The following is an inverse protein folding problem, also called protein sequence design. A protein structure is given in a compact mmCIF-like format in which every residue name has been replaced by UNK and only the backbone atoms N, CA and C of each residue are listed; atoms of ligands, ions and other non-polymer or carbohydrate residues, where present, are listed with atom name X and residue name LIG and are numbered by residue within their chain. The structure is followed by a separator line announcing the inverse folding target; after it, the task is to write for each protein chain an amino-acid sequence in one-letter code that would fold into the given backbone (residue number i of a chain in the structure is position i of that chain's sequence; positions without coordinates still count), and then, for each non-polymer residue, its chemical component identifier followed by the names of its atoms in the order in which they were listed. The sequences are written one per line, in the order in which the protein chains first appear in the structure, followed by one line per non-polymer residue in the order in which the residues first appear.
data_IF_638568059821
#
_entry.id   IF_638568059821
#
_cell.length_a   1.000
_cell.length_b   1.000
_cell.length_c   1.000
_cell.angle_alpha   90.00
_cell.angle_beta   90.00
_cell.angle_gamma   90.00
#
_symmetry.space_group_name_H-M   'P 1'
#
loop_
_entity.id
_entity.type
_entity.pdbx_description
1 polymer ?
#
# COMPACT_ATOMS: atom_id res chain seq x y z
N UNK A 1 16.89 60.74 -32.14
CA UNK A 1 16.90 61.67 -31.04
C UNK A 1 17.26 61.35 -30.05
N UNK A 2 18.46 61.95 -29.49
CA UNK A 2 19.22 62.98 -29.16
C UNK A 2 18.95 63.32 -27.66
N UNK A 3 20.05 63.16 -26.56
CA UNK A 3 21.17 63.60 -26.68
C UNK A 3 22.37 63.49 -25.66
N UNK A 4 23.94 63.06 -25.81
CA UNK A 4 25.23 63.03 -25.10
C UNK A 4 25.08 64.41 -24.43
N UNK A 5 25.44 63.88 -23.13
CA UNK A 5 26.13 64.93 -22.32
C UNK A 5 27.44 64.48 -22.01
N UNK A 6 28.39 64.73 -22.28
CA UNK A 6 30.34 64.81 -21.44
C UNK A 6 30.44 65.58 -20.68
N UNK A 7 30.89 65.41 -19.59
CA UNK A 7 32.17 65.94 -18.49
C UNK A 7 33.33 65.73 -18.48
N UNK A 8 33.96 65.93 -19.33
CA UNK A 8 35.32 66.03 -18.68
C UNK A 8 35.52 66.34 -16.95
N UNK A 9 36.37 65.85 -16.37
CA UNK A 9 36.88 66.39 -15.47
C UNK A 9 38.45 66.13 -15.49
N UNK A 10 38.78 67.45 -15.25
CA UNK A 10 40.96 67.66 -15.69
C UNK A 10 41.76 66.87 -14.89
N UNK A 11 42.70 66.21 -14.70
CA UNK A 11 43.86 65.54 -14.05
C UNK A 11 44.11 67.09 -13.86
N UNK A 12 44.63 66.90 -12.01
CA UNK A 12 45.86 68.04 -11.71
C UNK A 12 46.47 67.54 -11.61
N UNK A 13 47.60 67.72 -11.73
CA UNK A 13 49.12 67.22 -11.66
C UNK A 13 49.89 66.82 -10.69
N UNK A 14 50.47 65.95 -9.73
CA UNK A 14 51.07 65.38 -8.84
C UNK A 14 52.36 66.41 -8.54
N UNK A 15 52.79 66.89 -9.22
CA UNK A 15 53.65 68.36 -9.29
C UNK A 15 54.06 69.20 -8.24
N UNK A 16 52.85 69.62 -8.22
CA UNK A 16 53.23 70.94 -7.21
C UNK A 16 52.94 71.18 -5.90
N UNK A 17 52.37 69.76 -5.19
CA UNK A 17 52.70 69.79 -3.44
C UNK A 17 53.93 68.98 -2.86
N UNK A 18 54.82 68.93 -4.05
CA UNK A 18 56.51 69.27 -3.29
C UNK A 18 57.12 70.12 -2.91
N UNK A 19 56.66 71.22 -3.06
CA UNK A 19 57.67 73.09 -2.89
C UNK A 19 57.29 73.30 -1.38
N UNK A 20 56.42 72.69 -0.68
CA UNK A 20 55.98 73.88 0.71
C UNK A 20 57.15 72.94 2.28
N UNK A 21 58.18 71.83 1.82
CA UNK A 21 58.57 71.12 3.14
C UNK A 21 60.33 71.48 3.26
N UNK A 22 60.54 72.54 3.30
CA UNK A 22 62.13 73.80 3.59
C UNK A 22 62.07 73.83 4.83
N UNK A 23 62.42 73.21 6.00
CA UNK A 23 62.87 73.57 7.51
C UNK A 23 64.50 74.06 7.05
N UNK A 24 64.39 74.98 7.35
CA UNK A 24 65.77 75.70 7.29
C UNK A 24 66.47 74.62 8.48
N UNK A 25 67.81 74.64 8.48
CA UNK A 25 68.92 74.29 9.94
C UNK A 25 69.19 75.54 10.48
N UNK A 26 69.40 75.11 11.65
CA UNK A 26 70.29 76.20 12.78
C UNK A 26 69.57 76.00 14.08
N UNK A 27 70.06 74.92 14.78
CA UNK A 27 70.63 75.27 16.41
C UNK A 27 71.36 74.15 16.92
N UNK A 28 72.22 74.30 17.10
CA UNK A 28 73.16 73.38 17.80
C UNK A 28 72.87 74.19 19.48
N UNK A 29 72.68 73.52 19.98
CA UNK A 29 73.23 73.66 22.07
C UNK A 29 73.78 71.94 22.44
N UNK A 30 75.15 72.39 23.28
CA UNK A 30 75.74 71.48 23.66
C UNK A 30 75.36 70.69 24.34
N UNK A 31 75.76 69.63 25.43
CA UNK A 31 75.76 68.28 25.92
C UNK A 31 75.41 68.34 27.50
N UNK A 32 74.49 68.10 28.11
CA UNK A 32 74.63 67.82 29.53
C UNK A 32 75.15 66.00 30.01
N UNK A 33 76.38 65.73 30.63
CA UNK A 33 76.50 65.06 31.25
C UNK A 33 75.48 64.27 32.27
N UNK A 34 74.78 62.94 31.90
CA UNK A 34 74.14 62.13 32.49
C UNK A 34 74.21 61.17 32.84
N UNK A 35 74.72 60.70 33.54
CA UNK A 35 75.37 58.38 34.43
C UNK A 35 75.04 57.63 33.03
N UNK A 36 75.61 56.64 33.00
CA UNK A 36 75.34 55.55 32.26
C UNK A 36 74.36 54.67 32.71
N UNK A 37 72.99 54.52 32.56
CA UNK A 37 71.69 53.89 32.80
C UNK A 37 72.01 52.73 32.00
N UNK A 38 72.74 52.19 31.04
CA UNK A 38 73.01 51.16 29.78
C UNK A 38 72.50 50.12 30.65
N UNK A 39 73.27 49.51 31.56
CA UNK A 39 73.17 48.26 32.00
C UNK A 39 71.75 47.92 33.16
N UNK A 40 71.14 48.84 33.19
CA UNK A 40 69.72 48.87 33.54
C UNK A 40 68.80 48.35 32.51
N UNK A 41 68.92 48.96 31.42
CA UNK A 41 68.50 48.75 29.97
C UNK A 41 68.54 47.77 29.29
N UNK A 42 69.78 47.03 29.73
CA UNK A 42 70.33 45.65 29.33
C UNK A 42 69.37 44.60 29.48
N UNK A 43 69.24 44.75 31.01
CA UNK A 43 68.55 44.16 32.14
C UNK A 43 67.19 43.39 31.71
N UNK A 44 66.78 44.88 31.40
CA UNK A 44 65.23 44.92 31.28
C UNK A 44 64.80 44.12 29.80
N UNK A 45 65.66 44.13 29.07
CA UNK A 45 65.99 44.03 27.27
C UNK A 45 65.56 42.19 27.59
N UNK A 46 66.70 41.78 28.84
CA UNK A 46 66.59 40.50 28.82
C UNK A 46 65.88 39.84 29.23
N UNK A 47 64.97 40.63 30.58
CA UNK A 47 64.10 40.40 30.87
C UNK A 47 62.41 40.33 30.07
N UNK A 48 62.84 41.19 29.67
CA UNK A 48 60.92 40.81 28.47
C UNK A 48 61.46 40.19 27.17
N UNK A 49 62.82 39.71 26.81
CA UNK A 49 63.18 38.48 26.03
C UNK A 49 62.60 37.06 26.17
N UNK A 50 62.87 37.01 27.82
CA UNK A 50 62.80 36.15 28.52
C UNK A 50 61.48 35.82 28.69
N UNK A 51 60.58 36.48 29.15
CA UNK A 51 59.52 36.84 29.25
C UNK A 51 58.46 36.38 28.17
N UNK A 52 59.04 36.75 26.96
CA UNK A 52 58.29 36.77 25.72
C UNK A 52 58.93 35.24 24.98
N UNK A 53 60.08 35.09 25.41
CA UNK A 53 60.53 33.36 25.14
C UNK A 53 59.49 32.54 25.99
N UNK A 54 59.24 32.72 27.48
CA UNK A 54 58.03 31.76 28.18
C UNK A 54 57.30 31.63 27.83
N UNK A 55 56.34 32.86 27.28
CA UNK A 55 55.27 33.40 26.65
C UNK A 55 54.72 32.62 24.94
N UNK A 56 55.94 32.71 24.60
CA UNK A 56 55.74 32.00 23.40
C UNK A 56 56.09 30.23 23.07
N UNK A 57 57.25 29.93 24.22
CA UNK A 57 57.18 28.53 24.63
C UNK A 57 55.73 27.92 24.90
N UNK A 58 54.99 28.74 26.27
CA UNK A 58 53.91 28.54 27.00
C UNK A 58 52.78 28.33 25.41
N UNK A 59 52.42 29.37 24.29
CA UNK A 59 51.51 29.08 23.80
C UNK A 59 51.71 28.16 22.29
N UNK A 60 53.37 28.10 22.39
CA UNK A 60 53.59 26.72 21.65
C UNK A 60 53.24 25.58 22.10
N UNK A 61 53.23 25.19 23.69
CA UNK A 61 53.36 23.91 23.71
C UNK A 61 51.32 24.04 24.38
N UNK A 62 50.85 24.94 24.14
CA UNK A 62 49.28 24.64 24.37
C UNK A 62 47.98 24.97 23.18
N UNK A 63 48.91 24.63 21.97
CA UNK A 63 48.33 24.56 20.89
C UNK A 63 47.35 23.69 20.67
N UNK A 64 45.88 24.15 20.95
CA UNK A 64 44.88 23.11 20.85
C UNK A 64 45.08 22.25 19.16
N UNK A 65 44.99 20.82 19.11
CA UNK A 65 45.22 20.17 18.17
C UNK A 65 43.98 20.39 17.18
N UNK A 66 43.94 20.70 15.83
CA UNK A 66 42.63 20.59 15.11
C UNK A 66 42.50 19.14 14.57
N UNK A 67 41.57 18.43 14.81
CA UNK A 67 40.87 17.37 14.76
C UNK A 67 39.39 16.82 14.13
N UNK A 68 39.12 16.52 12.79
CA UNK A 68 37.22 16.14 12.63
C UNK A 68 37.41 14.88 13.71
N UNK A 69 35.81 14.98 13.99
CA UNK A 69 35.35 14.56 15.11
C UNK A 69 34.10 13.89 14.38
N UNK A 70 33.97 12.16 14.28
CA UNK A 70 32.55 11.91 14.14
C UNK A 70 31.67 11.43 15.28
N UNK A 71 30.49 10.97 15.49
CA UNK A 71 29.60 10.63 16.20
C UNK A 71 29.49 8.84 16.62
N UNK A 72 29.59 7.90 17.58
CA UNK A 72 29.52 7.14 17.80
C UNK A 72 28.36 6.53 17.57
N UNK A 73 27.89 5.77 17.08
CA UNK A 73 26.46 5.37 16.48
C UNK A 73 25.91 3.94 17.26
N UNK A 74 24.66 3.88 17.86
CA UNK A 74 24.31 2.74 18.38
C UNK A 74 23.98 1.78 17.30
N UNK A 75 24.11 0.47 17.02
CA UNK A 75 24.26 -0.69 16.33
C UNK A 75 22.28 -1.18 15.72
N UNK A 76 21.69 -0.33 17.05
CA UNK A 76 20.26 -0.57 17.23
C UNK A 76 19.66 0.60 16.39
N UNK A 77 19.66 1.51 16.01
CA UNK A 77 19.27 2.57 15.05
C UNK A 77 18.70 2.30 13.94
N UNK A 78 19.36 0.79 12.98
CA UNK A 78 19.27 1.05 11.73
C UNK A 78 18.62 -0.38 11.42
N UNK A 79 18.08 -1.64 12.71
CA UNK A 79 17.17 -1.73 12.41
C UNK A 79 15.84 -1.80 12.42
N UNK A 80 15.61 -0.97 11.13
CA UNK A 80 13.93 -1.38 10.97
C UNK A 80 14.32 -2.90 10.28
N UNK A 81 13.35 -3.73 10.70
CA UNK A 81 13.17 -4.78 9.60
C UNK A 81 13.12 -4.28 8.15
N UNK A 82 14.73 -4.79 7.24
CA UNK A 82 14.98 -4.26 6.16
C UNK A 82 14.00 -4.90 5.08
N UNK A 83 13.48 -4.07 4.59
CA UNK A 83 12.31 -4.10 3.14
C UNK A 83 12.97 -5.03 2.26
N UNK A 84 12.94 -6.34 2.44
CA UNK A 84 13.27 -7.18 1.66
C UNK A 84 13.30 -6.90 -0.18
N UNK A 85 12.10 -6.33 -0.24
CA UNK A 85 11.89 -6.10 -1.45
C UNK A 85 10.43 -5.17 -1.60
N UNK A 86 10.54 -3.56 -2.78
CA UNK A 86 9.18 -3.47 -2.85
C UNK A 86 8.94 -2.87 -3.84
N UNK A 87 7.90 -3.70 -3.74
CA UNK A 87 6.95 -3.17 -5.42
C UNK A 87 5.62 -2.35 -5.32
N UNK A 88 5.07 -2.16 -6.84
CA UNK A 88 4.14 -1.59 -6.50
C UNK A 88 2.66 -2.10 -6.90
N UNK A 89 1.21 -1.97 -6.42
CA UNK A 89 0.10 -2.37 -6.83
C UNK A 89 -0.28 -1.67 -7.20
N UNK A 90 -1.63 -1.98 -7.05
CA UNK A 90 -3.48 -1.51 -6.53
C UNK A 90 -4.06 -2.05 -5.42
N UNK A 91 -5.20 -1.37 -4.99
CA UNK A 91 -6.23 -1.81 -4.33
C UNK A 91 -7.19 -2.41 -5.31
N UNK A 92 -8.02 -3.96 -4.94
CA UNK A 92 -8.27 -4.13 -5.91
C UNK A 92 -9.73 -5.27 -4.58
N UNK A 93 -10.32 -5.02 -5.20
CA UNK A 93 -11.46 -5.76 -4.41
C UNK A 93 -12.05 -7.46 -4.62
N UNK A 94 -11.97 -8.40 -4.01
CA UNK A 94 -11.84 -9.69 -3.88
C UNK A 94 -13.10 -9.66 -5.09
N UNK A 95 -14.25 -9.85 -4.38
CA UNK A 95 -15.76 -9.34 -4.97
C UNK A 95 -16.09 -8.13 -5.50
N UNK A 96 -16.30 -8.06 -7.15
CA UNK A 96 -16.50 -7.05 -7.53
C UNK A 96 -17.20 -7.99 -8.80
N UNK A 97 -18.06 -7.49 -9.09
CA UNK A 97 -19.01 -7.98 -10.10
C UNK A 97 -20.11 -6.67 -11.26
N UNK A 98 -20.07 -6.75 -11.79
CA UNK A 98 -20.94 -6.35 -12.84
C UNK A 98 -22.01 -6.56 -13.59
N UNK A 99 -23.34 -5.69 -13.00
CA UNK A 99 -24.97 -6.33 -12.91
C UNK A 99 -25.04 -6.24 -14.32
N UNK A 100 -25.69 -7.19 -14.79
CA UNK A 100 -26.63 -7.45 -16.14
C UNK A 100 -27.71 -7.76 -16.16
N UNK A 101 -28.18 -7.31 -16.92
CA UNK A 101 -29.85 -7.65 -17.16
C UNK A 101 -29.86 -9.48 -17.65
N UNK A 102 -30.71 -10.86 -17.35
CA UNK A 102 -30.94 -11.69 -17.65
C UNK A 102 -31.32 -12.04 -18.81
N UNK A 103 -32.31 -10.89 -18.95
CA UNK A 103 -32.97 -10.93 -20.12
C UNK A 103 -33.16 -9.59 -20.97
N UNK A 104 -33.53 -9.63 -22.30
CA UNK A 104 -33.43 -8.20 -23.25
C UNK A 104 -34.95 -7.34 -23.00
N UNK A 105 -34.44 -5.91 -22.24
CA UNK A 105 -35.77 -5.31 -22.18
C UNK A 105 -35.26 -3.86 -22.29
N UNK A 106 -36.08 -3.04 -21.94
CA UNK A 106 -36.11 -1.75 -21.98
C UNK A 106 -36.72 -1.02 -20.19
N UNK A 107 -34.99 -0.20 -19.94
CA UNK A 107 -34.82 0.37 -18.72
C UNK A 107 -36.47 1.19 -18.45
N UNK A 108 -36.93 0.80 -17.34
CA UNK A 108 -38.20 1.82 -17.16
C UNK A 108 -37.38 2.48 -15.66
N UNK A 109 -36.56 2.16 -14.77
CA UNK A 109 -36.24 2.59 -13.84
C UNK A 109 -34.92 2.35 -13.71
N UNK A 110 -33.70 3.25 -13.04
CA UNK A 110 -32.56 2.51 -12.82
C UNK A 110 -32.44 3.24 -11.21
N UNK A 111 -32.64 2.54 -10.27
CA UNK A 111 -32.21 3.02 -8.55
C UNK A 111 -31.44 3.19 -7.88
N UNK A 112 -29.92 3.02 -8.85
CA UNK A 112 -29.15 3.25 -8.04
C UNK A 112 -28.19 4.83 -8.69
N UNK A 113 -27.25 4.89 -7.58
CA UNK A 113 -26.34 6.26 -8.24
C UNK A 113 -24.90 5.61 -8.07
N UNK A 114 -23.97 6.41 -8.54
CA UNK A 114 -22.36 6.25 -8.13
C UNK A 114 -21.52 6.33 -6.83
N UNK A 115 -21.43 4.98 -5.81
CA UNK A 115 -21.24 5.88 -4.47
C UNK A 115 -22.49 5.20 -3.50
N UNK A 116 -23.58 4.62 -4.04
CA UNK A 116 -24.40 3.79 -3.72
C UNK A 116 -24.31 2.77 -2.55
N UNK A 117 -24.93 2.91 -1.67
CA UNK A 117 -24.35 1.47 -0.54
C UNK A 117 -25.61 0.46 -1.13
N UNK A 118 -25.73 -0.92 -1.41
CA UNK A 118 -26.86 -1.86 -1.75
C UNK A 118 -26.22 -3.16 -1.10
N UNK A 119 -27.48 -3.87 -0.45
CA UNK A 119 -27.80 -4.82 -0.16
C UNK A 119 -28.17 -6.10 -0.94
N UNK A 120 -27.96 -7.00 -0.46
CA UNK A 120 -27.85 -8.54 -1.13
C UNK A 120 -29.60 -8.74 -1.22
N UNK A 121 -29.52 -8.51 -3.02
CA UNK A 121 -31.28 -8.90 -3.21
C UNK A 121 -31.97 -7.17 -3.44
N UNK A 122 -30.94 -5.89 -3.15
CA UNK A 122 -31.83 -4.81 -2.76
C UNK A 122 -32.23 -4.48 -4.81
N UNK A 123 -32.88 -4.17 -5.01
CA UNK A 123 -33.46 -3.73 -6.51
C UNK A 123 -32.66 -2.73 -6.99
N UNK A 124 -32.19 -3.66 -8.22
CA UNK A 124 -30.91 -2.13 -8.75
C UNK A 124 -31.52 -1.18 -9.84
N UNK A 125 -32.52 -1.47 -10.78
CA UNK A 125 -33.12 -1.36 -12.12
C UNK A 125 -34.60 -2.65 -12.13
N UNK A 126 -35.57 -1.84 -13.13
CA UNK A 126 -36.35 -2.51 -13.53
C UNK A 126 -36.46 -2.45 -14.66
N UNK A 127 -36.91 -3.35 -15.22
CA UNK A 127 -37.06 -3.74 -17.27
C UNK A 127 -38.56 -3.62 -17.67
N UNK A 128 -39.34 -2.81 -18.38
CA UNK A 128 -40.56 -3.23 -18.85
C UNK A 128 -40.91 -4.76 -18.62
N UNK A 129 -42.18 -4.73 -17.90
CA UNK A 129 -42.86 -6.45 -17.95
C UNK A 129 -44.21 -6.44 -18.37
N UNK A 130 -44.23 -5.63 -18.95
CA UNK A 130 -45.53 -5.62 -19.59
C UNK A 130 -45.91 -7.01 -20.49
N UNK A 131 -45.03 -7.33 -21.62
CA UNK A 131 -44.75 -8.50 -21.87
C UNK A 131 -44.63 -9.84 -21.29
N UNK A 132 -43.89 -9.88 -20.37
CA UNK A 132 -43.32 -11.00 -19.79
C UNK A 132 -44.58 -11.24 -18.53
N UNK A 133 -44.96 -10.06 -17.75
CA UNK A 133 -46.84 -10.35 -17.56
C UNK A 133 -47.73 -11.09 -18.19
N UNK A 134 -47.63 -10.30 -19.37
CA UNK A 134 -49.05 -10.88 -20.04
C UNK A 134 -49.02 -11.99 -20.52
N UNK A 135 -47.70 -13.13 -21.06
CA UNK A 135 -46.95 -14.48 -21.44
C UNK A 135 -47.34 -15.19 -19.85
N UNK A 136 -46.49 -14.72 -18.97
CA UNK A 136 -47.34 -15.33 -17.39
C UNK A 136 -48.64 -16.03 -17.46
N UNK A 137 -49.65 -14.28 -17.33
CA UNK A 137 -50.66 -14.78 -17.29
C UNK A 137 -51.25 -15.90 -18.58
N UNK A 138 -50.89 -15.63 -19.46
CA UNK A 138 -51.61 -16.66 -20.44
C UNK A 138 -51.47 -18.21 -20.34
N UNK A 139 -49.65 -18.50 -19.84
CA UNK A 139 -49.43 -19.83 -19.44
C UNK A 139 -50.55 -19.85 -18.07
N UNK A 140 -50.34 -19.24 -17.28
CA UNK A 140 -51.13 -19.33 -15.65
C UNK A 140 -52.48 -19.91 -16.13
N UNK A 141 -53.38 -19.27 -16.98
CA UNK A 141 -54.76 -20.03 -17.52
C UNK A 141 -54.76 -20.73 -18.42
N UNK A 142 -53.66 -21.42 -18.83
CA UNK A 142 -53.74 -22.66 -19.63
C UNK A 142 -53.44 -23.79 -18.26
N UNK A 143 -52.55 -23.66 -17.40
CA UNK A 143 -52.15 -24.60 -16.23
C UNK A 143 -53.39 -24.43 -15.56
N UNK A 144 -54.51 -23.58 -15.12
CA UNK A 144 -55.69 -23.55 -14.62
C UNK A 144 -56.68 -24.63 -15.42
N UNK A 145 -56.53 -23.64 -16.70
CA UNK A 145 -57.05 -25.03 -17.46
C UNK A 145 -56.92 -26.70 -17.76
N UNK A 146 -55.56 -27.04 -17.84
CA UNK A 146 -55.26 -28.44 -17.62
C UNK A 146 -55.67 -28.74 -15.91
N UNK A 147 -55.67 -28.07 -15.09
CA UNK A 147 -56.32 -28.55 -13.57
C UNK A 147 -57.36 -28.99 -13.70
N UNK A 148 -58.47 -28.07 -14.21
CA UNK A 148 -59.54 -28.34 -14.77
C UNK A 148 -60.14 -29.54 -15.10
N UNK A 149 -59.34 -30.28 -16.25
CA UNK A 149 -59.58 -31.60 -16.87
C UNK A 149 -59.20 -32.45 -15.56
N UNK A 150 -58.09 -32.41 -14.98
CA UNK A 150 -57.46 -33.08 -14.20
C UNK A 150 -58.67 -33.62 -12.85
N UNK A 151 -59.59 -32.46 -12.46
CA UNK A 151 -60.74 -32.13 -11.75
C UNK A 151 -61.79 -33.34 -12.48
N UNK A 152 -61.96 -33.02 -13.80
CA UNK A 152 -63.10 -33.61 -14.52
C UNK A 152 -62.64 -35.11 -14.51
N UNK A 153 -61.33 -35.57 -15.07
CA UNK A 153 -61.26 -36.81 -14.97
C UNK A 153 -61.49 -37.81 -13.58
N UNK A 154 -60.81 -36.84 -12.53
CA UNK A 154 -60.97 -37.45 -10.83
C UNK A 154 -62.69 -38.13 -10.71
N UNK A 155 -63.54 -36.70 -11.15
CA UNK A 155 -64.78 -37.62 -11.07
C UNK A 155 -65.72 -38.33 -11.40
N UNK A 156 -64.93 -38.21 -12.69
CA UNK A 156 -65.31 -39.11 -13.71
C UNK A 156 -64.86 -40.89 -13.67
N UNK A 157 -63.53 -40.83 -12.77
CA UNK A 157 -63.40 -42.04 -12.26
C UNK A 157 -63.91 -42.55 -11.23
N UNK A 158 -64.01 -41.78 -10.16
CA UNK A 158 -64.75 -42.11 -8.77
C UNK A 158 -66.37 -42.50 -9.10
N UNK A 159 -66.75 -41.91 -10.11
CA UNK A 159 -68.37 -42.27 -10.76
C UNK A 159 -68.08 -43.78 -11.07
N UNK A 160 -67.16 -44.07 -12.53
CA UNK A 160 -66.77 -45.50 -12.68
C UNK A 160 -66.30 -46.48 -11.73
N UNK A 161 -65.51 -45.85 -10.65
CA UNK A 161 -65.61 -46.87 -9.13
C UNK A 161 -66.26 -47.20 -8.74
N UNK A 162 -67.01 -46.94 -9.08
CA UNK A 162 -68.83 -46.98 -7.70
C UNK A 162 -69.59 -47.92 -8.63
N UNK A 163 -69.61 -47.46 -9.93
CA UNK A 163 -70.25 -48.19 -11.08
C UNK A 163 -69.59 -49.89 -10.88
N UNK A 164 -68.69 -49.75 -11.12
CA UNK A 164 -67.39 -51.21 -11.21
C UNK A 164 -67.63 -52.14 -9.96
N UNK A 165 -67.53 -51.44 -8.75
CA UNK A 165 -67.95 -51.86 -7.41
C UNK A 165 -69.39 -52.44 -7.25
N UNK A 166 -70.73 -51.84 -7.52
CA UNK A 166 -72.00 -52.04 -7.87
C UNK A 166 -72.28 -53.61 -8.96
N UNK A 167 -71.60 -53.34 -9.90
CA UNK A 167 -71.75 -54.27 -10.77
C UNK A 167 -70.88 -55.67 -10.66
N UNK A 168 -69.75 -55.55 -10.01
CA UNK A 168 -69.01 -56.86 -9.31
C UNK A 168 -70.14 -57.31 -8.38
N UNK A 169 -70.47 -56.53 -7.25
CA UNK A 169 -71.50 -57.00 -6.49
C UNK A 169 -72.39 -57.83 -7.20
N UNK A 170 -73.25 -56.83 -7.60
CA UNK A 170 -74.36 -57.85 -8.72
C UNK A 170 -74.21 -58.94 -9.28
N UNK A 171 -72.88 -58.93 -9.85
CA UNK A 171 -72.90 -60.15 -10.62
C UNK A 171 -72.63 -61.36 -9.53
N UNK A 172 -71.73 -61.07 -8.31
CA UNK A 172 -71.35 -62.22 -7.32
C UNK A 172 -72.58 -62.65 -6.63
N UNK A 173 -73.34 -61.94 -6.89
CA UNK A 173 -75.23 -62.41 -6.70
C UNK A 173 -75.69 -63.27 -7.89
N UNK A 174 -75.23 -63.08 -9.14
CA UNK A 174 -75.87 -63.57 -10.06
C UNK A 174 -76.97 -62.68 -10.82
N UNK A 175 -77.16 -61.48 -10.32
CA UNK A 175 -78.76 -60.73 -11.11
C UNK A 175 -77.45 -59.99 -12.39
N UNK A 176 -76.72 -60.12 -12.65
CA UNK A 176 -76.09 -59.46 -13.95
C UNK A 176 -75.02 -60.58 -14.25
N UNK A 177 -74.50 -60.62 -15.60
CA UNK A 177 -73.81 -61.35 -16.73
C UNK A 177 -71.91 -60.60 -15.97
N UNK A 178 -70.69 -61.90 -15.84
CA UNK A 178 -69.76 -61.30 -15.43
C UNK A 178 -69.10 -60.25 -16.50
N UNK A 179 -69.38 -60.51 -17.80
CA UNK A 179 -69.00 -59.80 -18.41
C UNK A 179 -69.06 -58.08 -18.34
N UNK A 180 -70.34 -57.76 -17.48
CA UNK A 180 -70.97 -56.47 -17.10
C UNK A 180 -70.21 -55.74 -16.47
N UNK A 181 -69.74 -57.17 -15.33
CA UNK A 181 -68.65 -56.48 -14.39
C UNK A 181 -67.22 -56.32 -14.81
N UNK A 182 -66.65 -56.79 -15.93
CA UNK A 182 -65.41 -56.41 -16.62
C UNK A 182 -65.17 -55.64 -17.64
N UNK A 183 -66.37 -55.36 -17.90
CA UNK A 183 -66.81 -54.01 -18.63
C UNK A 183 -66.53 -52.42 -18.16
N UNK A 184 -67.09 -53.20 -16.98
CA UNK A 184 -67.38 -51.84 -15.88
C UNK A 184 -65.59 -51.81 -15.20
N UNK A 185 -65.34 -52.95 -14.89
CA UNK A 185 -64.00 -52.66 -14.34
C UNK A 185 -62.94 -51.96 -15.48
N UNK A 186 -63.09 -52.46 -16.85
CA UNK A 186 -62.03 -51.94 -17.85
C UNK A 186 -62.09 -50.38 -17.89
N UNK A 187 -63.48 -50.34 -17.86
CA UNK A 187 -63.24 -48.64 -18.21
C UNK A 187 -62.93 -47.68 -16.88
N UNK A 188 -62.92 -48.51 -15.64
CA UNK A 188 -62.66 -47.44 -14.65
C UNK A 188 -60.83 -47.55 -14.90
N UNK A 189 -60.35 -48.67 -14.86
CA UNK A 189 -58.99 -48.60 -15.62
C UNK A 189 -58.45 -47.70 -16.48
N UNK A 190 -59.31 -47.53 -17.77
CA UNK A 190 -58.92 -46.56 -19.08
C UNK A 190 -58.99 -45.34 -18.48
N UNK A 191 -59.91 -45.20 -17.72
CA UNK A 191 -60.06 -43.69 -17.10
C UNK A 191 -59.13 -43.33 -16.17
N UNK A 192 -58.70 -44.29 -15.13
CA UNK A 192 -57.30 -44.34 -14.22
C UNK A 192 -56.18 -43.68 -15.19
N UNK A 193 -55.94 -44.35 -16.35
CA UNK A 193 -54.85 -44.02 -17.27
C UNK A 193 -54.98 -43.08 -17.69
N UNK A 194 -55.82 -42.73 -18.30
CA UNK A 194 -56.94 -41.19 -18.81
C UNK A 194 -56.28 -39.92 -17.33
N UNK A 195 -56.54 -40.15 -16.44
CA UNK A 195 -56.42 -39.66 -15.44
C UNK A 195 -55.36 -39.33 -14.97
N UNK A 196 -54.13 -40.13 -14.96
CA UNK A 196 -52.70 -40.18 -14.93
C UNK A 196 -52.08 -39.99 -16.03
N UNK A 197 -52.46 -39.19 -17.68
CA UNK A 197 -52.40 -38.53 -18.46
C UNK A 197 -52.46 -37.60 -18.68
N UNK A 198 -53.58 -37.09 -17.99
CA UNK A 198 -53.80 -35.36 -17.77
C UNK A 198 -52.86 -34.94 -16.55
N UNK A 199 -52.69 -35.65 -15.31
CA UNK A 199 -51.77 -35.21 -14.45
C UNK A 199 -50.72 -34.66 -14.82
N UNK A 200 -50.46 -35.60 -16.20
CA UNK A 200 -48.91 -35.23 -16.51
C UNK A 200 -48.89 -34.16 -17.28
N UNK A 201 -49.64 -34.07 -18.30
CA UNK A 201 -50.03 -32.53 -18.98
C UNK A 201 -50.04 -31.65 -18.03
N UNK A 202 -50.81 -31.27 -16.92
CA UNK A 202 -50.74 -30.27 -16.11
C UNK A 202 -49.65 -30.13 -15.67
N UNK A 203 -49.09 -31.30 -15.26
CA UNK A 203 -47.32 -30.84 -14.59
C UNK A 203 -46.39 -30.05 -15.36
N UNK A 204 -46.97 -30.42 -16.95
CA UNK A 204 -45.58 -29.88 -18.03
C UNK A 204 -46.23 -28.28 -17.83
N UNK A 205 -47.55 -28.18 -18.04
CA UNK A 205 -48.67 -26.65 -17.96
C UNK A 205 -47.96 -25.91 -16.21
N UNK A 206 -47.66 -26.64 -15.68
CA UNK A 206 -47.14 -26.34 -14.35
C UNK A 206 -45.36 -25.52 -14.16
N UNK A 207 -44.96 -26.40 -15.13
CA UNK A 207 -43.61 -26.31 -15.77
C UNK A 207 -43.00 -25.34 -16.75
N UNK A 208 -44.11 -24.73 -17.22
CA UNK A 208 -44.14 -23.49 -18.43
C UNK A 208 -44.51 -22.54 -17.52
N UNK A 209 -45.24 -22.55 -16.42
CA UNK A 209 -45.57 -21.37 -15.71
C UNK A 209 -44.68 -20.87 -14.45
N UNK A 210 -43.97 -22.13 -14.08
CA UNK A 210 -42.44 -21.62 -13.57
C UNK A 210 -41.52 -21.37 -14.08
N UNK A 211 -41.59 -21.81 -15.71
CA UNK A 211 -40.32 -20.70 -16.62
C UNK A 211 -40.86 -19.29 -16.76
N UNK A 212 -42.34 -19.20 -16.81
CA UNK A 212 -42.59 -17.89 -17.31
C UNK A 212 -42.27 -17.30 -16.20
N UNK A 213 -42.22 -17.29 -14.59
CA UNK A 213 -42.04 -16.81 -13.67
C UNK A 213 -40.86 -16.54 -13.66
N UNK A 214 -39.89 -16.89 -13.84
CA UNK A 214 -38.13 -16.89 -13.57
C UNK A 214 -38.71 -15.89 -14.93
N UNK A 215 -38.75 -15.65 -15.86
CA UNK A 215 -38.65 -14.69 -17.48
C UNK A 215 -39.01 -13.69 -16.71
N UNK A 216 -40.36 -13.35 -15.99
CA UNK A 216 -40.71 -12.04 -15.24
C UNK A 216 -40.05 -11.69 -14.07
N UNK A 217 -39.74 -12.93 -13.44
CA UNK A 217 -38.85 -12.12 -11.96
C UNK A 217 -37.44 -11.47 -12.76
N UNK A 218 -36.84 -11.83 -13.56
CA UNK A 218 -35.47 -11.33 -14.26
C UNK A 218 -35.54 -10.00 -15.39
N UNK A 219 -37.14 -9.37 -14.47
CA UNK A 219 -37.41 -7.78 -15.23
C UNK A 219 -36.85 -7.18 -13.88
N UNK A 220 -36.99 -7.51 -13.10
CA UNK A 220 -36.03 -6.98 -11.54
C UNK A 220 -34.73 -7.35 -11.24
N UNK A 221 -33.78 -6.64 -11.79
CA UNK A 221 -32.45 -6.53 -11.89
C UNK A 221 -31.99 -6.21 -9.95
N UNK A 222 -31.52 -7.25 -9.00
CA UNK A 222 -31.03 -7.22 -8.03
C UNK A 222 -29.61 -7.39 -7.71
N UNK A 223 -29.29 -6.86 -6.96
CA UNK A 223 -27.80 -6.73 -6.25
C UNK A 223 -27.40 -8.27 -5.82
N UNK A 224 -26.20 -9.10 -6.05
CA UNK A 224 -25.86 -10.55 -5.82
C UNK A 224 -25.25 -9.87 -4.63
N UNK A 225 -24.82 -9.13 -3.89
CA UNK A 225 -24.23 -9.22 -2.73
C UNK A 225 -23.88 -7.77 -2.11
N UNK A 226 -23.93 -7.53 -0.66
CA UNK A 226 -23.27 -6.10 -0.13
C UNK A 226 -22.29 -5.10 -0.86
N UNK A 227 -22.79 -4.64 -0.84
CA UNK A 227 -21.42 -3.42 -1.40
C UNK A 227 -21.93 -2.19 -2.02
N UNK A 228 -21.01 -1.65 -2.50
CA UNK A 228 -20.98 -0.16 -2.68
C UNK A 228 -20.77 0.06 -4.72
N UNK A 229 -21.84 0.44 -5.19
CA UNK A 229 -21.93 0.78 -6.31
C UNK A 229 -20.41 1.96 -7.15
N UNK A 230 -19.28 1.03 -7.83
CA UNK A 230 -18.58 1.97 -8.04
C UNK A 230 -18.60 2.65 -9.58
N UNK A 231 -19.71 1.97 -10.90
CA UNK A 231 -20.12 2.89 -12.19
C UNK A 231 -21.50 2.50 -12.38
N UNK A 232 -21.62 3.57 -12.73
CA UNK A 232 -23.39 3.15 -13.36
C UNK A 232 -23.37 3.08 -14.86
N UNK A 233 -23.45 2.13 -15.74
CA UNK A 233 -23.18 1.82 -17.14
C UNK A 233 -24.68 2.18 -17.78
N UNK A 234 -25.87 2.32 -17.30
CA UNK A 234 -26.98 2.11 -18.00
C UNK A 234 -27.89 3.28 -17.46
N UNK A 235 -29.02 3.88 -18.38
CA UNK A 235 -30.34 5.02 -17.66
C UNK A 235 -31.36 4.28 -18.23
N UNK A 236 -31.95 5.06 -17.80
CA UNK A 236 -33.44 4.75 -17.98
C UNK A 236 -34.06 4.92 -19.61
N UNK A 237 -34.81 4.30 -20.27
CA UNK A 237 -35.21 4.61 -21.72
C UNK A 237 -34.03 3.46 -22.49
N UNK A 238 -32.65 3.39 -22.11
CA UNK A 238 -31.73 2.04 -22.95
C UNK A 238 -32.34 1.06 -22.95
N UNK A 239 -32.10 0.21 -23.87
CA UNK A 239 -32.52 -1.39 -24.24
C UNK A 239 -30.91 -1.98 -23.17
N UNK A 240 -31.79 -2.39 -22.35
CA UNK A 240 -30.42 -3.78 -21.95
C UNK A 240 -30.62 -5.27 -22.63
N UNK A 241 -29.48 -6.11 -22.70
CA UNK A 241 -29.72 -7.31 -22.98
C UNK A 241 -28.45 -7.78 -22.26
N UNK A 242 -28.10 -9.63 -22.04
CA UNK A 242 -27.22 -10.56 -21.55
C UNK A 242 -26.19 -10.76 -22.79
N UNK A 243 -26.07 -10.45 -23.51
CA UNK A 243 -25.91 -10.47 -25.06
C UNK A 243 -25.18 -9.18 -25.76
N UNK A 244 -24.10 -9.53 -25.54
CA UNK A 244 -23.83 -7.52 -27.06
C UNK A 244 -24.17 -8.04 -28.48
N UNK A 245 -24.53 -7.33 -28.71
CA UNK A 245 -25.91 -7.64 -30.22
C UNK A 245 -24.87 -6.94 -31.02
N UNK A 246 -23.54 -6.33 -31.25
CA UNK A 246 -22.37 -5.75 -31.99
C UNK A 246 -23.19 -4.81 -32.68
N UNK A 247 -23.94 -3.75 -32.13
CA UNK A 247 -24.71 -2.76 -32.40
C UNK A 247 -24.45 -1.85 -31.18
N UNK A 248 -23.96 -0.62 -30.89
CA UNK A 248 -23.68 0.68 -29.65
C UNK A 248 -24.95 0.85 -28.93
N UNK A 249 -26.14 0.03 -29.83
CA UNK A 249 -27.50 0.84 -28.74
C UNK A 249 -27.94 -0.36 -27.70
N UNK A 250 -27.12 -1.21 -27.51
CA UNK A 250 -27.13 -2.03 -26.47
C UNK A 250 -26.27 -2.31 -25.33
N UNK A 251 -26.66 -2.20 -24.32
CA UNK A 251 -25.60 -2.16 -22.87
C UNK A 251 -26.09 -3.34 -22.70
N UNK A 252 -24.57 -4.13 -22.22
CA UNK A 252 -24.65 -5.67 -21.33
C UNK A 252 -24.74 -5.54 -20.00
N UNK A 253 -24.15 -4.51 -19.28
CA UNK A 253 -24.05 -3.85 -17.52
C UNK A 253 -24.82 -2.47 -17.60
N UNK A 254 -25.67 -2.85 -15.69
CA UNK A 254 -26.05 -1.80 -15.43
C UNK A 254 -25.53 -1.10 -14.64
N UNK A 255 -24.66 -1.65 -14.03
CA UNK A 255 -23.71 -1.24 -12.81
C UNK A 255 -22.42 -1.63 -12.06
N UNK A 256 -21.48 -1.95 -11.56
CA UNK A 256 -20.75 -2.20 -10.94
C UNK A 256 -20.73 -2.19 -9.23
N UNK A 257 -21.00 -3.19 -9.19
CA UNK A 257 -20.75 -3.45 -7.11
C UNK A 257 -19.56 -3.80 -6.60
N UNK A 258 -18.95 -3.48 -5.91
CA UNK A 258 -17.63 -3.94 -4.96
C UNK A 258 -17.82 -3.87 -3.59
N UNK A 259 -17.38 -5.09 -2.59
CA UNK A 259 -17.55 -5.45 -2.10
C UNK A 259 -16.30 -5.13 -1.50
N UNK A 260 -16.85 -3.64 -0.05
CA UNK A 260 -15.58 -2.78 0.02
C UNK A 260 -14.88 -3.39 1.51
N UNK A 261 -15.75 -4.66 1.77
CA UNK A 261 -14.70 -5.20 3.13
C UNK A 261 -13.80 -7.06 2.71
N UNK A 262 -13.89 -6.79 1.34
CA UNK A 262 -12.98 -7.67 0.42
C UNK A 262 -11.86 -7.13 0.07
N UNK A 263 -11.23 -6.10 0.27
CA UNK A 263 -10.44 -5.21 -0.36
C UNK A 263 -9.02 -5.71 -0.33
N UNK A 264 -8.04 -5.68 -1.06
CA UNK A 264 -6.89 -6.35 -0.98
C UNK A 264 -6.16 -6.01 -2.01
N UNK A 265 -4.92 -6.10 -2.20
CA UNK A 265 -3.97 -5.35 -3.03
C UNK A 265 -3.22 -6.52 -3.85
N UNK A 266 -3.06 -6.15 -5.29
CA UNK A 266 -2.56 -6.61 -6.35
C UNK A 266 -1.10 -6.48 -6.49
N UNK A 267 -0.12 -6.60 -6.29
CA UNK A 267 1.11 -5.88 -6.64
C UNK A 267 1.75 -7.00 -7.52
N UNK A 268 2.24 -5.79 -8.00
CA UNK A 268 3.24 -6.63 -9.24
C UNK A 268 4.66 -6.95 -9.01
N UNK A 269 5.01 -7.53 -8.44
CA UNK A 269 6.60 -7.93 -8.62
C UNK A 269 7.59 -8.82 -9.62
N UNK A 270 8.68 -8.22 -9.73
CA UNK A 270 9.50 -8.64 -10.84
C UNK A 270 9.75 -9.75 -10.79
N UNK A 271 9.84 -10.54 -11.78
CA UNK A 271 10.35 -12.20 -11.76
C UNK A 271 11.93 -12.67 -11.12
N UNK A 272 12.45 -11.65 -11.67
CA UNK A 272 13.66 -12.01 -10.99
C UNK A 272 14.16 -12.07 -9.05
N UNK A 273 12.68 -10.95 -8.41
CA UNK A 273 12.48 -11.32 -7.14
C UNK A 273 11.31 -12.15 -6.56
N UNK A 274 11.11 -12.82 -6.98
CA UNK A 274 9.62 -13.69 -6.55
C UNK A 274 9.89 -14.64 -5.73
N UNK A 275 11.50 -15.14 -6.19
CA UNK A 275 11.63 -16.53 -5.48
C UNK A 275 11.84 -16.03 -3.68
N UNK A 276 11.60 -14.23 -3.73
CA UNK A 276 12.25 -13.97 -1.83
C UNK A 276 10.62 -14.18 -1.32
N UNK A 277 9.94 -14.13 -2.56
CA UNK A 277 8.03 -13.77 -1.64
C UNK A 277 7.30 -15.04 -1.08
N UNK A 278 7.29 -15.46 0.24
CA UNK A 278 6.70 -16.42 0.28
C UNK A 278 4.84 -16.10 1.25
N UNK A 279 4.15 -17.27 0.75
CA UNK A 279 2.63 -16.96 1.47
C UNK A 279 3.05 -16.43 2.83
N UNK A 280 2.34 -15.74 3.48
CA UNK A 280 1.79 -15.37 4.98
C UNK A 280 3.17 -13.89 5.44
N UNK A 281 3.90 -13.84 4.68
CA UNK A 281 5.43 -13.13 4.55
C UNK A 281 4.37 -11.83 5.05
N UNK A 282 5.18 -11.29 6.20
CA UNK A 282 4.64 -9.87 6.40
C UNK A 282 5.21 -8.85 5.55
N UNK A 283 4.14 -8.07 5.42
CA UNK A 283 4.41 -6.86 4.63
C UNK A 283 3.99 -5.45 4.74
N UNK A 284 4.19 -4.59 4.46
CA UNK A 284 3.84 -2.82 4.76
C UNK A 284 3.29 -2.52 3.71
N UNK A 285 2.37 -1.80 3.74
CA UNK A 285 1.07 -1.11 2.84
C UNK A 285 1.49 0.26 2.82
N UNK A 286 1.90 1.07 1.96
CA UNK A 286 1.57 2.44 1.93
C UNK A 286 1.03 3.06 0.74
N UNK A 287 -0.03 3.91 0.64
CA UNK A 287 -1.03 4.16 -0.61
C UNK A 287 -0.47 5.36 -0.90
N UNK A 288 -0.54 5.17 -1.88
CA UNK A 288 0.31 6.90 -2.72
C UNK A 288 -0.92 7.93 -2.26
N UNK A 289 -2.10 7.75 -2.18
CA UNK A 289 -2.94 9.00 -1.51
C UNK A 289 -2.36 10.04 0.10
N UNK A 290 -1.68 8.35 0.53
CA UNK A 290 -1.68 8.87 2.52
C UNK A 290 -0.35 8.55 2.65
N UNK A 291 0.73 8.79 2.24
CA UNK A 291 2.05 8.23 1.92
C UNK A 291 2.47 8.26 4.02
N UNK A 292 1.73 9.06 4.29
CA UNK A 292 2.32 8.93 6.02
C UNK A 292 1.42 8.28 6.95
N UNK A 293 0.68 7.20 6.19
CA UNK A 293 -0.07 5.93 6.79
C UNK A 293 0.15 4.57 6.44
N UNK A 294 1.03 3.86 7.17
CA UNK A 294 1.91 2.87 6.99
C UNK A 294 0.51 1.83 7.43
N UNK A 295 0.14 0.85 6.49
CA UNK A 295 -0.94 -0.07 6.91
C UNK A 295 -0.32 -1.75 6.89
N UNK A 296 -0.20 -2.38 8.06
CA UNK A 296 0.11 -3.63 7.97
C UNK A 296 -0.34 -4.42 7.21
N UNK A 297 -0.01 -5.33 6.77
CA UNK A 297 -0.20 -6.21 5.82
C UNK A 297 0.00 -7.67 5.52
N UNK A 298 -0.22 -9.06 4.68
CA UNK A 298 0.52 -9.98 4.93
C UNK A 298 0.21 -10.75 3.52
N UNK A 299 0.99 -11.45 2.75
CA UNK A 299 0.95 -12.10 1.48
C UNK A 299 0.31 -13.42 1.58
N UNK A 300 -1.01 -13.32 0.92
CA UNK A 300 -2.10 -14.18 0.93
C UNK A 300 -1.74 -15.52 -0.45
N UNK A 301 -1.48 -15.16 -1.22
CA UNK A 301 -1.00 -16.02 -2.36
C UNK A 301 0.10 -15.26 -3.40
N UNK A 302 0.93 -15.77 -4.12
CA UNK A 302 1.18 -15.54 -5.12
C UNK A 302 0.30 -16.51 -6.71
N UNK A 303 0.40 -15.82 -7.48
CA UNK A 303 -0.64 -16.16 -8.90
C UNK A 303 0.45 -16.79 -9.54
N UNK A 304 0.43 -17.68 -9.85
CA UNK A 304 1.24 -18.77 -10.77
C UNK A 304 1.22 -18.40 -12.00
N UNK A 305 0.60 -17.13 -12.47
CA UNK A 305 0.96 -16.85 -13.82
C UNK A 305 2.06 -15.79 -14.23
N UNK A 306 3.19 -15.80 -14.80
CA UNK A 306 3.62 -14.55 -15.18
C UNK A 306 2.92 -13.31 -16.21
N UNK A 307 2.87 -12.19 -15.94
CA UNK A 307 2.71 -11.32 -17.38
C UNK A 307 3.80 -11.11 -18.16
N UNK A 308 4.12 -11.83 -19.50
CA UNK A 308 5.49 -11.51 -20.11
C UNK A 308 5.67 -10.38 -20.70
N UNK A 309 4.23 -8.94 -21.13
CA UNK A 309 4.83 -7.42 -21.07
C UNK A 309 5.35 -6.99 -20.05
N UNK A 310 5.32 -7.14 -18.96
CA UNK A 310 5.73 -6.34 -17.87
C UNK A 310 7.11 -7.12 -17.11
N UNK A 311 6.99 -8.74 -17.44
CA UNK A 311 8.10 -9.54 -16.60
C UNK A 311 8.09 -9.41 -15.35
N UNK A 312 6.23 -9.41 -14.40
CA UNK A 312 5.80 -9.68 -13.40
C UNK A 312 5.61 -10.95 -12.95
N UNK A 313 5.20 -10.95 -11.75
CA UNK A 313 4.14 -12.12 -11.35
C UNK A 313 3.74 -11.51 -10.39
N UNK A 314 1.89 -11.78 -10.41
CA UNK A 314 1.29 -10.91 -9.41
C UNK A 314 1.00 -11.61 -7.78
N UNK A 315 0.90 -11.00 -7.17
CA UNK A 315 1.24 -10.98 -5.23
C UNK A 315 0.17 -10.83 -4.82
N UNK A 316 -0.99 -11.14 -4.46
CA UNK A 316 -2.17 -10.92 -3.90
C UNK A 316 -1.63 -10.53 -2.05
N UNK A 317 -1.78 -9.06 -1.53
CA UNK A 317 -1.75 -9.38 -0.39
C UNK A 317 -3.13 -8.47 0.68
N UNK A 318 -3.25 -9.21 2.14
CA UNK A 318 -3.92 -8.90 2.57
C UNK A 318 -3.84 -7.81 3.07
N UNK A 319 -4.89 -6.35 3.57
CA UNK A 319 -4.76 -5.71 4.28
C UNK A 319 -4.84 -5.91 6.00
N UNK A 320 -4.84 -5.63 7.00
CA UNK A 320 -4.79 -6.03 8.43
C UNK A 320 -5.49 -4.60 9.08
N UNK A 321 -6.15 -3.78 8.72
CA UNK A 321 -6.79 -2.40 8.65
C UNK A 321 -7.82 -2.12 7.50
N UNK A 322 -8.76 -2.49 8.09
CA UNK A 322 -10.00 -1.70 6.84
C UNK A 322 -10.16 -0.74 7.26
N UNK A 323 -10.25 0.85 6.53
CA UNK A 323 -10.48 1.93 6.69
C UNK A 323 -11.29 2.49 4.99
N UNK A 324 -12.52 3.20 5.72
CA UNK A 324 -13.42 4.17 4.52
C UNK A 324 -12.58 4.38 3.74
N UNK A 325 -11.09 5.21 3.87
CA UNK A 325 -10.50 5.83 3.16
C UNK A 325 -9.52 5.05 1.77
N UNK A 326 -9.55 3.45 2.00
CA UNK A 326 -9.51 2.35 1.34
C UNK A 326 -10.36 2.68 -0.13
N UNK A 327 -10.16 3.21 -1.25
CA UNK A 327 -11.20 2.73 -2.18
C UNK A 327 -9.83 1.55 -3.37
N UNK A 328 -10.93 0.95 -3.93
CA UNK A 328 -10.77 0.37 -5.33
C UNK A 328 -9.75 1.24 -6.16
N UNK A 329 -8.58 0.51 -6.86
CA UNK A 329 -7.95 1.08 -7.92
C UNK A 329 -7.06 2.28 -7.59
N UNK A 330 -6.56 2.52 -5.81
CA UNK A 330 -5.95 3.02 -5.55
C UNK A 330 -4.04 2.66 -5.74
N UNK A 331 -3.54 3.19 -6.10
CA UNK A 331 -1.90 3.05 -6.14
C UNK A 331 -0.95 2.41 -4.88
N UNK A 332 -0.50 1.70 -4.36
CA UNK A 332 0.01 1.13 -3.65
C UNK A 332 1.14 0.82 -3.51
N UNK A 333 2.08 1.15 -2.37
CA UNK A 333 3.35 0.90 -2.35
C UNK A 333 3.66 -0.17 -1.13
N UNK A 334 3.99 -1.57 -1.63
CA UNK A 334 4.38 -2.36 -0.92
C UNK A 334 5.42 -2.56 -0.23
N UNK A 335 5.56 -2.99 0.67
CA UNK A 335 7.36 -3.60 1.01
C UNK A 335 7.08 -4.47 1.69
N UNK A 336 7.85 -5.79 1.72
CA UNK A 336 8.10 -7.27 1.44
C UNK A 336 9.25 -6.89 3.21
N UNK A 337 8.42 -7.70 4.11
CA UNK A 337 9.33 -7.82 5.46
C UNK A 337 10.53 -9.04 5.32
N UNK A 338 11.31 -9.20 5.90
CA UNK A 338 11.89 -10.38 5.88
C UNK A 338 11.38 -11.13 7.19
N UNK A 339 10.30 -12.57 7.29
CA UNK A 339 9.90 -13.02 8.57
C UNK A 339 11.09 -13.03 9.68
N UNK A 340 11.17 -11.99 10.48
CA UNK A 340 11.93 -12.17 11.82
C UNK A 340 12.43 -13.43 11.84
N UNK A 341 13.13 -14.23 11.82
CA UNK A 341 13.94 -15.39 11.93
C UNK A 341 13.22 -15.39 13.37
N UNK A 342 12.66 -16.07 14.07
CA UNK A 342 12.88 -16.41 15.60
C UNK A 342 13.52 -17.03 16.65
N UNK A 343 14.61 -16.08 16.15
CA UNK A 343 15.84 -15.82 16.83
C UNK A 343 16.38 -14.47 17.37
N UNK A 344 16.01 -13.84 18.96
CA UNK A 344 16.91 -13.00 19.05
C UNK A 344 18.41 -12.97 18.73
N UNK A 345 18.86 -13.18 17.70
CA UNK A 345 20.01 -12.32 17.25
C UNK A 345 20.41 -11.29 18.67
N UNK A 346 21.12 -11.35 19.72
CA UNK A 346 21.42 -10.27 20.85
C UNK A 346 21.45 -8.98 19.80
N UNK A 347 21.09 -8.13 19.96
CA UNK A 347 21.51 -7.12 19.10
C UNK A 347 22.87 -6.82 19.62
N UNK A 348 23.82 -6.55 18.64
CA UNK A 348 25.71 -7.15 19.26
C UNK A 348 25.61 -5.70 19.85
N UNK A 349 25.98 -6.11 21.04
CA UNK A 349 26.35 -5.14 22.38
C UNK A 349 27.86 -4.16 21.83
N UNK A 350 27.52 -2.82 21.64
CA UNK A 350 28.68 -1.90 21.50
C UNK A 350 27.95 -0.98 20.50
N UNK A 351 29.18 -0.20 20.24
CA UNK A 351 29.19 0.75 19.48
C UNK A 351 29.62 0.91 18.25
N UNK A 352 29.15 1.50 16.82
CA UNK A 352 30.05 1.62 15.73
C UNK A 352 30.91 2.95 15.66
N UNK A 353 31.87 2.74 15.10
CA UNK A 353 32.74 4.14 14.68
C UNK A 353 33.10 3.80 13.62
N UNK A 354 33.60 4.97 12.91
CA UNK A 354 34.47 4.91 11.66
C UNK A 354 35.99 4.03 11.62
N UNK A 355 35.96 3.19 10.66
CA UNK A 355 37.17 3.01 10.56
C UNK A 355 38.34 3.74 10.77
N UNK A 356 38.79 5.01 10.25
CA UNK A 356 39.32 6.08 10.62
C UNK A 356 39.46 6.39 11.64
N UNK A 357 38.58 6.70 12.84
CA UNK A 357 39.13 6.75 14.56
C UNK A 357 39.66 5.72 15.30
N UNK A 358 40.02 4.72 14.30
CA UNK A 358 40.73 3.53 14.67
C UNK A 358 42.28 3.85 14.81
N UNK A 359 42.95 4.03 15.74
CA UNK A 359 44.74 3.79 15.79
C UNK A 359 45.37 2.72 15.86
N UNK A 360 46.83 2.65 16.01
CA UNK A 360 47.11 1.97 16.50
C UNK A 360 48.49 2.47 17.43
N UNK A 361 48.65 2.33 18.69
CA UNK A 361 49.63 2.57 19.32
C UNK A 361 49.93 1.37 20.63
N UNK A 362 51.26 1.38 20.51
CA UNK A 362 51.98 0.18 21.40
C UNK A 362 51.63 -1.43 21.46
N UNK A 363 51.53 -1.24 19.43
CA UNK A 363 50.41 -2.68 19.45
C UNK A 363 49.40 -2.69 19.94
N UNK A 364 48.46 -1.63 20.51
CA UNK A 364 46.62 -1.92 20.53
C UNK A 364 46.10 -0.96 19.95
N UNK A 365 45.04 -1.09 19.72
CA UNK A 365 43.73 -0.66 19.07
C UNK A 365 43.42 0.29 20.06
N UNK A 366 43.44 2.18 19.53
CA UNK A 366 42.84 3.12 20.36
C UNK A 366 42.42 3.74 19.69
N UNK A 367 40.98 4.35 20.64
CA UNK A 367 40.25 5.45 19.99
C UNK A 367 40.23 6.76 20.83
N UNK A 368 40.38 7.70 20.42
CA UNK A 368 40.51 9.36 21.18
C UNK A 368 39.12 9.31 20.98
N UNK A 369 38.67 9.49 22.48
CA UNK A 369 37.47 10.49 22.59
C UNK A 369 37.10 12.19 23.10
N UNK A 370 36.93 12.83 22.17
CA UNK A 370 36.59 13.93 23.01
C UNK A 370 35.77 14.29 23.65
N UNK A 371 36.15 14.53 25.33
CA UNK A 371 35.80 14.68 25.82
C UNK A 371 35.66 16.25 27.15
N UNK A 372 35.20 17.49 26.63
CA UNK A 372 35.89 18.84 27.71
C UNK A 372 36.33 19.29 26.76
N UNK A 373 36.73 19.32 25.70
CA UNK A 373 37.56 20.25 24.59
C UNK A 373 39.20 18.79 25.09
N UNK A 374 38.99 18.19 25.17
CA UNK A 374 40.29 17.25 25.46
C UNK A 374 40.16 16.10 24.98
N UNK A 375 41.05 15.13 24.21
CA UNK A 375 41.19 14.12 23.69
C UNK A 375 41.60 12.93 25.07
N UNK A 376 40.89 11.96 25.21
CA UNK A 376 41.03 10.68 25.73
C UNK A 376 41.12 9.58 25.01
N UNK A 377 42.36 8.59 25.44
CA UNK A 377 42.74 7.63 24.82
C UNK A 377 41.65 6.42 25.56
N UNK A 378 41.28 5.62 24.28
CA UNK A 378 40.85 4.31 25.20
C UNK A 378 41.56 3.24 24.11
N UNK A 379 42.20 2.37 24.70
CA UNK A 379 42.02 1.15 24.30
C UNK A 379 40.83 0.31 24.24
N UNK A 380 40.44 -0.17 22.77
CA UNK A 380 39.28 -1.31 22.47
C UNK A 380 40.18 -2.20 21.54
N UNK A 381 38.52 -3.38 21.40
CA UNK A 381 38.91 -4.24 20.73
C UNK A 381 37.74 -4.15 19.92
N UNK A 382 38.46 -3.89 18.51
CA UNK A 382 37.59 -3.65 17.46
C UNK A 382 37.17 -5.52 17.05
N UNK A 383 35.66 -5.69 16.75
CA UNK A 383 35.09 -6.68 16.27
C UNK A 383 35.52 -7.29 14.83
N UNK A 384 36.11 -8.50 14.59
CA UNK A 384 35.86 -8.82 13.54
C UNK A 384 35.33 -8.83 12.25
N UNK A 385 33.93 -8.38 12.34
CA UNK A 385 33.20 -8.16 11.65
C UNK A 385 32.84 -6.88 11.34
N UNK A 386 32.91 -6.68 10.17
CA UNK A 386 32.80 -5.57 9.10
C UNK A 386 31.38 -5.00 9.13
N UNK A 387 30.91 -3.40 9.19
CA UNK A 387 30.13 -2.87 9.25
C UNK A 387 29.59 -2.06 8.19
N UNK A 388 30.20 -2.37 6.80
CA UNK A 388 31.11 -1.30 5.46
C UNK A 388 32.13 -0.58 6.34
N UNK A 389 32.04 1.00 6.12
CA UNK A 389 33.18 1.60 6.95
C UNK A 389 33.61 1.79 8.33
N UNK A 390 32.83 1.42 9.04
CA UNK A 390 31.87 1.19 10.25
C UNK A 390 32.74 -0.11 10.92
N UNK A 391 33.49 0.38 12.29
CA UNK A 391 33.64 -0.73 13.04
C UNK A 391 32.77 -1.21 14.67
N UNK A 392 32.58 -1.97 14.48
CA UNK A 392 31.84 -2.82 16.55
C UNK A 392 32.94 -2.55 16.93
N UNK A 393 32.78 -2.00 18.40
CA UNK A 393 33.45 -1.95 19.25
C UNK A 393 32.44 -2.29 20.36
N UNK A 394 32.44 -3.56 21.30
CA UNK A 394 31.72 -4.00 21.69
C UNK A 394 31.63 -3.22 23.50
N UNK A 395 32.84 -2.73 23.72
CA UNK A 395 32.92 -2.41 25.25
C UNK A 395 33.95 -1.08 25.06
N UNK A 396 34.15 -0.42 26.09
CA UNK A 396 34.70 1.12 25.75
C UNK A 396 33.90 2.25 25.73
N UNK A 397 32.78 2.34 24.54
CA UNK A 397 32.39 3.69 24.00
C UNK A 397 30.85 3.31 24.17
N UNK A 398 30.25 4.68 24.49
CA UNK A 398 28.88 4.91 24.75
C UNK A 398 28.43 5.12 23.53
N UNK A 399 26.91 5.24 22.84
CA UNK A 399 26.11 5.83 22.11
C UNK A 399 26.38 7.40 22.35
N UNK A 400 26.76 8.28 21.48
CA UNK A 400 26.80 9.51 21.37
C UNK A 400 28.36 9.90 21.88
N UNK A 401 29.32 9.20 21.57
CA UNK A 401 30.55 9.80 22.17
C UNK A 401 31.52 9.77 20.80
N UNK A 402 31.67 11.40 21.29
CA UNK A 402 32.23 12.41 20.15
C UNK A 402 34.01 11.49 19.53
N UNK A 403 34.40 10.52 18.42
CA UNK A 403 35.68 10.05 18.31
C UNK A 403 36.36 11.05 17.07
N UNK A 404 37.58 11.27 17.39
CA UNK A 404 38.36 11.82 16.63
C UNK A 404 38.85 10.60 15.33
N UNK A 405 38.84 11.35 14.14
CA UNK A 405 38.94 10.59 13.09
C UNK A 405 40.14 11.06 12.58
N UNK A 406 40.67 10.06 11.97
CA UNK A 406 42.26 10.29 11.67
C UNK A 406 43.31 10.72 12.60
N UNK A 407 43.19 9.85 14.02
CA UNK A 407 44.03 11.10 15.27
C UNK A 407 45.81 11.17 14.50
N UNK A 408 46.43 12.37 14.41
CA UNK A 408 47.86 12.50 14.19
C UNK A 408 48.38 11.76 14.84
N UNK A 409 49.84 11.18 14.11
CA UNK A 409 50.96 10.38 15.60
C UNK A 409 51.48 11.10 16.55
N UNK A 410 51.27 12.74 16.67
CA UNK A 410 51.49 12.97 17.81
C UNK A 410 50.58 13.58 18.62
N UNK A 411 49.20 12.84 18.52
CA UNK A 411 47.93 13.29 19.60
C UNK A 411 48.37 12.05 21.04
N UNK A 412 48.46 13.17 21.83
CA UNK A 412 48.63 12.35 23.43
C UNK A 412 46.92 12.15 24.12
N UNK A 413 47.21 11.35 25.13
CA UNK A 413 45.85 11.48 26.08
C UNK A 413 45.92 13.04 27.07
N UNK A 414 44.82 13.51 26.80
CA UNK A 414 44.64 14.46 27.71
C UNK A 414 45.21 15.74 26.68
N UNK A 415 45.45 15.66 25.61
CA UNK A 415 45.66 16.92 24.56
C UNK A 415 44.45 18.00 24.19
N UNK A 416 44.79 19.25 24.35
CA UNK A 416 43.90 20.10 23.75
C UNK A 416 43.67 20.03 22.32
N UNK A 417 42.34 19.99 22.34
CA UNK A 417 41.97 19.62 20.78
C UNK A 417 40.56 20.28 20.59
N UNK A 418 40.82 20.86 19.58
CA UNK A 418 39.96 21.93 18.41
C UNK A 418 39.14 20.52 17.73
N UNK A 419 37.38 20.94 17.42
CA UNK A 419 36.61 20.16 17.06
C UNK A 419 36.30 20.86 15.96
N UNK A 420 36.80 20.49 14.49
CA UNK A 420 35.97 20.73 13.60
C UNK A 420 34.78 19.69 13.03
N UNK A 421 33.32 20.26 13.44
CA UNK A 421 32.78 18.96 12.99
C UNK A 421 32.35 19.04 11.53
N UNK A 422 32.86 17.92 10.95
CA UNK A 422 32.18 17.45 9.89
C UNK A 422 31.10 16.81 9.51
N UNK A 423 30.07 17.83 9.22
CA UNK A 423 28.99 17.14 8.62
C UNK A 423 28.87 16.55 7.36
N UNK A 424 28.39 15.37 7.87
CA UNK A 424 28.32 14.07 6.55
C UNK A 424 27.88 14.48 5.23
#
# INVERSE_FOLDING_TARGET
MGASWNRRVKTVSQAELLKELRIAKHQRDEPAQGSPRWPWIALAIVIVLALAGAGAWWMAAHRAVAVQTAVAVSPAGEAGAGAVLQATGYVTARRQATVAAQITGTLTAVLIEEGDHVKQGQILARLDDSAYRAALEAVRTQAAAAHALVAQYQAQLAQNLRDAARQQSLAAQGLVPKQAAEQARTLAESTRAQLVAQQKTAASADAQVAEAQVNFDYCVVRAPFDGVITTKDAQVGEIVSPFSAGGGFTRTGIGTIVDMDSLEVDVDVNEAYIGRVQPAMPAEAVLDAYPDWTIPAHVIAIVPAADRGKATVKVRVALERRDERIVPDMGVRVSFLEAKAASPAQAPKGVLVPAKALAQRDGRSVVFVVAGGKARQRAVQPSARDYGDMKLIPDALQAGDEVVLSPPAGLRDGADVQTKTSNP
#
